data_IF_824550004992
#
_entry.id   IF_824550004992
#
_cell.length_a   1.000
_cell.length_b   1.000
_cell.length_c   1.000
_cell.angle_alpha   90.00
_cell.angle_beta   90.00
_cell.angle_gamma   90.00
#
_symmetry.space_group_name_H-M   'P 1'
#
loop_
_entity.id
_entity.type
_entity.pdbx_description
1 polymer ?
#
# COMPACT_ATOMS: atom_id res chain seq x y z
N UNK A 1 5.47 94.85 35.94
CA UNK A 1 6.05 93.40 35.45
C UNK A 1 6.31 92.76 35.87
N UNK A 2 5.46 90.87 35.75
CA UNK A 2 5.80 89.85 36.62
C UNK A 2 5.62 89.06 36.26
N UNK A 3 5.56 88.28 35.26
CA UNK A 3 5.52 87.01 34.57
C UNK A 3 5.43 86.15 34.87
N UNK A 4 4.08 84.96 34.83
CA UNK A 4 3.97 83.53 35.31
C UNK A 4 4.63 82.51 35.31
N UNK A 5 4.78 81.78 36.19
CA UNK A 5 5.40 80.32 36.54
C UNK A 5 4.80 79.21 35.59
N UNK A 6 5.81 78.65 34.95
CA UNK A 6 5.56 77.86 33.75
C UNK A 6 6.12 76.24 34.90
N UNK A 7 4.95 75.51 34.80
CA UNK A 7 5.11 74.17 35.55
C UNK A 7 5.73 73.39 34.52
N UNK A 8 6.86 72.85 34.78
CA UNK A 8 7.66 71.70 33.97
C UNK A 8 6.74 70.17 33.51
N UNK A 9 6.68 69.66 32.87
CA UNK A 9 6.42 68.23 33.09
C UNK A 9 7.55 67.26 33.30
N UNK A 10 7.58 65.93 33.34
CA UNK A 10 8.49 65.25 33.34
C UNK A 10 9.13 64.97 32.09
N UNK A 11 10.32 64.77 31.80
CA UNK A 11 10.59 63.93 30.69
C UNK A 11 10.49 62.46 30.68
N UNK A 12 9.83 62.30 29.55
CA UNK A 12 9.34 60.56 29.39
C UNK A 12 11.18 60.32 28.90
N UNK A 13 11.57 59.48 29.44
CA UNK A 13 12.29 58.96 29.58
C UNK A 13 12.08 57.83 28.07
N UNK A 14 13.16 58.05 26.90
CA UNK A 14 13.11 57.26 25.47
C UNK A 14 13.37 55.93 25.98
N UNK A 15 12.52 54.74 25.52
CA UNK A 15 12.89 53.22 26.07
C UNK A 15 14.22 52.97 24.43
N UNK A 16 15.00 52.82 24.99
CA UNK A 16 15.90 52.46 23.76
C UNK A 16 15.08 51.05 22.64
N UNK A 17 15.25 51.37 21.23
CA UNK A 17 14.90 50.89 20.37
C UNK A 17 15.38 49.57 20.14
N UNK A 18 14.78 48.40 21.08
CA UNK A 18 15.72 47.04 20.24
C UNK A 18 15.78 46.69 19.18
N UNK A 19 17.01 46.49 18.90
CA UNK A 19 17.64 45.99 17.52
C UNK A 19 16.43 45.00 16.87
N UNK A 20 16.28 44.79 15.76
CA UNK A 20 15.72 43.74 15.11
C UNK A 20 16.58 42.23 15.04
N UNK A 21 16.26 41.43 16.04
CA UNK A 21 16.73 40.34 16.34
C UNK A 21 17.12 39.30 14.68
N UNK A 22 18.36 39.07 14.58
CA UNK A 22 18.99 38.49 13.62
C UNK A 22 18.11 37.56 13.12
N UNK A 23 17.84 37.36 11.68
CA UNK A 23 16.97 36.34 11.52
C UNK A 23 17.49 34.78 11.85
N UNK A 24 16.55 34.05 12.51
CA UNK A 24 16.99 32.82 12.73
C UNK A 24 17.58 31.75 11.59
N UNK A 25 18.63 31.43 11.60
CA UNK A 25 19.09 30.33 10.86
C UNK A 25 18.06 29.10 10.76
N UNK A 26 17.56 29.10 9.37
CA UNK A 26 16.33 28.27 9.12
C UNK A 26 17.11 26.86 9.09
N UNK A 27 16.63 25.68 10.14
CA UNK A 27 17.46 24.44 10.24
C UNK A 27 17.21 23.83 8.42
N UNK A 28 18.44 23.03 7.70
CA UNK A 28 18.12 22.62 6.72
C UNK A 28 16.94 21.76 6.29
N UNK A 29 15.78 22.13 5.44
CA UNK A 29 14.73 21.76 5.22
C UNK A 29 14.98 19.95 4.87
N UNK A 30 14.64 19.25 5.92
CA UNK A 30 15.53 17.78 6.02
C UNK A 30 14.42 17.25 4.84
N UNK A 31 15.68 17.06 3.42
CA UNK A 31 14.90 16.59 2.02
C UNK A 31 15.65 15.14 2.68
N UNK A 32 14.40 14.17 3.56
CA UNK A 32 14.71 12.98 3.96
C UNK A 32 14.13 12.91 2.50
N UNK A 33 14.19 11.92 1.49
CA UNK A 33 13.42 10.88 0.49
C UNK A 33 13.47 9.75 0.95
N UNK A 34 13.79 9.22 1.96
CA UNK A 34 13.49 8.08 3.06
C UNK A 34 12.12 7.82 3.40
N UNK A 35 11.83 6.48 3.94
CA UNK A 35 10.47 6.10 4.92
C UNK A 35 11.19 7.12 6.32
N UNK A 36 10.02 7.27 6.83
CA UNK A 36 9.94 7.70 8.09
C UNK A 36 9.60 6.27 8.81
N UNK A 37 10.44 6.36 10.52
CA UNK A 37 9.97 5.50 11.10
C UNK A 37 8.10 5.14 11.21
N UNK A 38 7.59 6.36 11.37
CA UNK A 38 6.25 6.47 11.37
C UNK A 38 5.35 5.50 10.33
N UNK A 39 6.16 6.03 8.69
CA UNK A 39 5.91 5.27 7.75
C UNK A 39 5.76 3.74 7.70
N UNK A 40 6.50 3.71 8.39
CA UNK A 40 7.77 1.99 8.25
C UNK A 40 6.12 1.03 9.36
N UNK A 41 5.47 1.75 10.27
CA UNK A 41 4.74 1.53 11.40
C UNK A 41 3.50 1.43 10.52
N UNK A 42 3.22 2.51 9.46
CA UNK A 42 2.05 2.39 9.15
C UNK A 42 2.03 1.20 7.69
N UNK A 43 3.17 1.17 7.48
CA UNK A 43 3.16 0.40 6.02
C UNK A 43 3.04 -1.05 6.64
N UNK A 44 3.48 -1.71 8.18
CA UNK A 44 3.37 -2.95 8.54
C UNK A 44 1.98 -2.91 9.10
N UNK A 45 1.82 -2.04 9.91
CA UNK A 45 0.11 -2.51 9.89
C UNK A 45 -0.81 -2.85 9.00
N UNK A 46 -0.96 -1.62 7.55
CA UNK A 46 -1.27 -2.01 6.33
C UNK A 46 -0.84 -3.31 6.02
N UNK A 47 -0.21 -3.98 5.69
CA UNK A 47 0.61 -5.20 5.19
C UNK A 47 0.19 -6.09 6.00
N UNK A 48 -0.27 -6.39 7.55
CA UNK A 48 -0.60 -7.38 8.29
C UNK A 48 -2.07 -7.32 8.01
N UNK A 49 -2.99 -6.41 8.14
CA UNK A 49 -4.26 -6.13 7.14
C UNK A 49 -4.47 -6.72 6.20
N UNK A 50 -4.01 -6.17 5.04
CA UNK A 50 -3.74 -6.95 3.71
C UNK A 50 -3.53 -8.23 3.60
N UNK A 51 -2.69 -8.93 4.42
CA UNK A 51 -2.46 -10.53 4.46
C UNK A 51 -3.61 -11.04 5.41
N UNK A 52 -4.28 -10.60 6.27
CA UNK A 52 -5.36 -11.32 7.15
C UNK A 52 -6.68 -11.08 5.80
N UNK A 53 -6.68 -10.25 5.33
CA UNK A 53 -7.14 -10.09 4.02
C UNK A 53 -7.34 -10.80 2.86
N UNK A 54 -5.97 -11.46 2.33
CA UNK A 54 -5.41 -12.27 1.30
C UNK A 54 -6.06 -13.86 1.61
N UNK A 55 -4.99 -13.85 2.82
CA UNK A 55 -5.12 -15.03 3.57
C UNK A 55 -6.37 -15.57 3.76
N UNK A 56 -7.24 -15.24 4.47
CA UNK A 56 -8.03 -15.38 5.06
C UNK A 56 -9.81 -15.71 3.67
N UNK A 57 -9.34 -14.77 3.16
CA UNK A 57 -10.08 -14.94 1.42
C UNK A 57 -9.64 -16.10 0.50
N UNK A 58 -8.23 -16.95 0.60
CA UNK A 58 -7.58 -17.84 -0.05
C UNK A 58 -7.93 -18.83 0.87
N UNK A 59 -8.31 -19.09 2.11
CA UNK A 59 -8.90 -20.58 2.99
C UNK A 59 -10.39 -20.49 2.07
N UNK A 60 -10.93 -20.07 1.16
CA UNK A 60 -11.76 -20.63 0.46
C UNK A 60 -11.43 -21.45 -0.34
N UNK A 61 -10.46 -21.62 -0.72
CA UNK A 61 -9.67 -22.32 -1.83
C UNK A 61 -9.70 -23.63 -0.94
N UNK A 62 -9.51 -23.93 -0.06
CA UNK A 62 -9.83 -25.08 1.06
C UNK A 62 -11.18 -25.78 0.74
N UNK A 63 -11.93 -25.50 -0.19
CA UNK A 63 -13.33 -26.14 -0.32
C UNK A 63 -13.48 -26.80 -1.85
N UNK A 64 -12.64 -25.87 -2.68
CA UNK A 64 -12.94 -26.63 -3.95
C UNK A 64 -11.64 -25.35 -4.62
N UNK A 65 -10.82 -25.83 -5.45
CA UNK A 65 -10.18 -24.84 -6.62
C UNK A 65 -11.08 -24.03 -7.15
N UNK A 66 -11.85 -24.00 -7.67
CA UNK A 66 -12.88 -22.49 -8.25
C UNK A 66 -13.12 -21.68 -7.33
N UNK A 67 -13.75 -22.38 -5.79
CA UNK A 67 -13.72 -21.23 -4.66
C UNK A 67 -12.39 -20.29 -4.53
N UNK A 68 -10.96 -20.93 -4.35
CA UNK A 68 -10.02 -20.12 -4.18
C UNK A 68 -10.20 -19.10 -5.11
N UNK A 69 -10.65 -19.10 -6.84
CA UNK A 69 -10.63 -17.41 -7.94
C UNK A 69 -11.45 -17.03 -7.48
N UNK A 70 -12.74 -17.44 -6.74
CA UNK A 70 -13.70 -16.06 -6.55
C UNK A 70 -12.84 -15.57 -4.95
N UNK A 71 -12.36 -16.41 -4.10
CA UNK A 71 -11.46 -15.77 -2.94
C UNK A 71 -10.86 -15.05 -3.23
N UNK A 72 -9.85 -15.70 -4.17
CA UNK A 72 -8.81 -13.91 -4.29
C UNK A 72 -9.45 -12.59 -5.06
N UNK A 73 -10.56 -12.95 -5.77
CA UNK A 73 -11.26 -11.72 -6.51
C UNK A 73 -11.84 -11.10 -5.43
N UNK A 74 -12.29 -11.80 -4.23
CA UNK A 74 -13.11 -10.61 -3.63
C UNK A 74 -12.06 -10.08 -2.38
N UNK A 75 -10.92 -10.96 -1.93
CA UNK A 75 -9.51 -10.84 -1.34
C UNK A 75 -9.34 -9.03 -2.05
N UNK A 76 -9.10 -9.39 -3.32
CA UNK A 76 -8.00 -8.41 -4.62
C UNK A 76 -9.76 -6.98 -4.14
N UNK A 77 -10.96 -7.47 -4.03
CA UNK A 77 -12.01 -5.83 -4.16
C UNK A 77 -11.65 -5.48 -2.89
N UNK A 78 -11.64 -6.37 -1.47
CA UNK A 78 -11.59 -5.64 -0.36
C UNK A 78 -10.45 -5.12 0.29
N UNK A 79 -9.17 -5.50 -0.66
CA UNK A 79 -8.10 -4.79 0.00
C UNK A 79 -8.01 -3.63 -0.85
N UNK A 80 -9.00 -2.88 -1.88
CA UNK A 80 -8.52 -1.88 -2.56
C UNK A 80 -8.55 -0.56 -1.76
N UNK A 81 -9.43 -0.88 -0.59
CA UNK A 81 -9.75 0.46 0.20
C UNK A 81 -8.60 0.70 1.24
N UNK A 82 -7.73 -0.50 1.63
CA UNK A 82 -6.77 -0.51 2.66
C UNK A 82 -5.29 -0.25 1.91
N UNK A 83 -5.50 -0.34 0.45
CA UNK A 83 -4.17 -0.21 -0.24
C UNK A 83 -4.17 1.44 -0.18
N UNK A 84 -5.12 1.91 -0.89
CA UNK A 84 -5.63 3.09 -1.22
C UNK A 84 -5.46 3.93 -0.14
N UNK A 85 -6.12 3.68 1.12
CA UNK A 85 -6.10 4.43 2.95
C UNK A 85 -3.95 4.30 2.79
N UNK A 86 -3.71 3.21 2.50
CA UNK A 86 -1.85 3.22 2.70
C UNK A 86 -0.86 3.97 1.40
N UNK A 87 -1.28 4.36 0.93
CA UNK A 87 -1.20 5.12 -0.56
C UNK A 87 -1.22 6.78 -0.28
N UNK A 88 -2.35 7.10 0.97
CA UNK A 88 -2.50 8.39 1.03
C UNK A 88 -2.28 8.34 2.64
N UNK A 89 -2.14 7.37 2.99
CA UNK A 89 -1.22 7.53 4.71
C UNK A 89 0.51 8.05 4.36
N UNK A 90 0.88 7.12 3.41
CA UNK A 90 2.60 6.75 3.12
C UNK A 90 2.53 7.75 2.01
N UNK A 91 3.37 8.70 1.69
CA UNK A 91 3.29 9.23 -0.14
C UNK A 91 5.02 9.39 -0.52
N UNK A 92 4.87 8.46 -0.05
CA UNK A 92 6.70 7.98 -0.11
C UNK A 92 7.20 6.52 -1.28
N UNK A 93 8.37 7.24 -2.04
CA UNK A 93 9.11 5.79 -2.23
C UNK A 93 9.17 4.52 -1.63
N UNK A 94 8.97 3.64 -1.89
CA UNK A 94 9.00 2.23 -1.35
C UNK A 94 8.17 1.76 -0.69
N UNK A 95 6.30 2.74 -0.42
CA UNK A 95 5.26 1.76 0.15
C UNK A 95 4.94 0.48 -0.87
N UNK A 96 4.74 0.23 -1.57
CA UNK A 96 4.19 -0.27 -2.28
C UNK A 96 5.13 -1.73 -2.23
N UNK A 97 6.73 -1.51 -2.61
CA UNK A 97 7.70 -2.31 -2.82
C UNK A 97 8.14 -3.11 -1.11
N UNK A 98 7.93 -2.01 0.07
CA UNK A 98 8.15 -3.05 1.28
C UNK A 98 6.56 -3.60 1.42
N UNK A 99 5.24 -2.94 1.09
CA UNK A 99 4.22 -3.96 1.47
C UNK A 99 4.21 -4.71 0.57
N UNK A 100 4.84 -5.23 -0.61
CA UNK A 100 4.94 -6.63 -1.53
C UNK A 100 5.91 -7.31 -1.13
N UNK A 101 7.28 -6.97 -0.24
CA UNK A 101 8.09 -7.95 0.23
C UNK A 101 8.01 -8.33 1.78
N UNK A 102 6.85 -7.71 2.36
CA UNK A 102 6.33 -7.80 3.67
C UNK A 102 4.83 -9.36 3.28
N UNK A 103 4.03 -8.93 2.56
CA UNK A 103 3.56 -9.92 2.16
C UNK A 103 4.18 -11.12 1.43
N UNK A 104 5.02 -10.73 0.27
CA UNK A 104 5.76 -12.13 -0.27
C UNK A 104 6.08 -13.02 0.92
N UNK A 105 6.78 -12.10 1.72
CA UNK A 105 7.51 -13.17 2.66
C UNK A 105 6.79 -13.79 3.91
N UNK A 106 5.38 -13.22 4.03
CA UNK A 106 4.13 -14.02 4.94
C UNK A 106 3.78 -14.89 4.15
N UNK A 107 3.95 -14.66 2.94
CA UNK A 107 3.43 -15.72 1.56
C UNK A 107 4.38 -17.28 2.22
N UNK A 108 5.49 -17.15 2.27
CA UNK A 108 6.61 -17.98 2.02
C UNK A 108 6.58 -18.66 2.96
N UNK A 109 6.53 -17.77 4.73
CA UNK A 109 6.12 -17.96 5.77
C UNK A 109 5.18 -19.48 6.20
N UNK A 110 3.70 -19.36 4.94
CA UNK A 110 3.27 -19.87 4.95
C UNK A 110 2.81 -21.26 4.11
N UNK A 111 4.24 -21.11 3.72
CA UNK A 111 4.65 -22.60 2.62
C UNK A 111 4.79 -22.59 1.32
N UNK A 112 4.60 -21.14 0.73
CA UNK A 112 4.73 -20.65 -0.89
C UNK A 112 5.72 -20.29 -1.54
N UNK A 113 5.91 -20.11 -2.59
CA UNK A 113 7.05 -20.49 -3.06
C UNK A 113 8.01 -19.07 -2.86
N UNK A 114 9.39 -19.25 -3.10
CA UNK A 114 9.83 -18.18 -2.50
C UNK A 114 10.22 -17.31 -3.39
N UNK A 115 10.36 -17.36 -4.61
CA UNK A 115 10.34 -16.44 -5.77
C UNK A 115 8.53 -15.35 -5.71
N UNK A 116 7.88 -15.61 -4.83
CA UNK A 116 6.79 -14.78 -4.44
C UNK A 116 7.13 -13.38 -3.76
N UNK A 117 8.51 -13.63 -3.04
CA UNK A 117 9.07 -12.34 -2.60
C UNK A 117 9.41 -11.19 -3.90
N UNK A 118 10.24 -11.78 -4.53
CA UNK A 118 10.76 -11.13 -5.73
C UNK A 118 9.80 -10.48 -7.19
N UNK A 119 8.70 -11.67 -7.06
CA UNK A 119 7.29 -11.03 -8.15
C UNK A 119 6.58 -9.65 -7.38
N UNK A 120 6.30 -9.94 -5.63
CA UNK A 120 5.60 -8.89 -5.42
C UNK A 120 6.60 -8.12 -4.92
N UNK A 121 7.53 -7.99 -4.32
CA UNK A 121 8.20 -6.99 -3.89
C UNK A 121 8.51 -6.28 -5.47
N UNK A 122 9.08 -7.01 -6.68
CA UNK A 122 9.17 -6.08 -7.73
C UNK A 122 7.82 -5.27 -8.30
N UNK A 123 6.69 -6.26 -8.35
CA UNK A 123 5.08 -5.37 -9.02
C UNK A 123 5.24 -4.05 -7.88
N UNK A 124 5.29 -4.10 -6.31
CA UNK A 124 5.68 -3.38 -5.48
C UNK A 124 6.46 -2.30 -5.91
N UNK A 125 7.48 -2.28 -6.72
CA UNK A 125 8.72 -1.15 -7.18
C UNK A 125 8.03 -0.46 -8.32
N UNK A 126 7.25 -1.27 -9.10
CA UNK A 126 7.16 -1.05 -10.32
C UNK A 126 5.15 0.23 -10.07
N UNK A 127 4.66 -0.16 -9.13
CA UNK A 127 3.51 0.43 -7.75
C UNK A 127 4.33 1.58 -7.42
N UNK A 128 5.18 1.52 -7.05
CA UNK A 128 6.18 2.88 -6.33
C UNK A 128 6.12 3.76 -7.81
N UNK A 129 6.86 3.14 -8.86
CA UNK A 129 6.82 3.64 -9.64
C UNK A 129 5.94 4.93 -10.29
N UNK A 130 5.10 4.45 -10.51
CA UNK A 130 3.73 4.82 -11.23
C UNK A 130 2.99 5.99 -10.10
N UNK A 131 3.23 5.50 -8.44
CA UNK A 131 2.78 6.48 -7.76
C UNK A 131 3.80 7.97 -7.85
N UNK A 132 4.75 7.52 -8.15
CA UNK A 132 6.07 8.59 -8.12
C UNK A 132 5.76 9.73 -9.45
N UNK A 133 5.24 8.75 -10.33
CA UNK A 133 4.73 9.51 -12.01
C UNK A 133 4.00 10.21 -11.21
N UNK A 134 2.86 10.08 -10.43
CA UNK A 134 1.60 11.07 -9.87
C UNK A 134 1.80 11.71 -8.85
N UNK A 135 2.87 11.96 -8.55
CA UNK A 135 3.35 12.82 -7.67
C UNK A 135 2.97 12.54 -6.07
N UNK A 136 1.86 11.28 -5.87
CA UNK A 136 1.14 10.40 -4.89
C UNK A 136 -0.05 11.51 -5.04
N UNK A 137 -0.23 11.74 -6.01
CA UNK A 137 -1.63 12.85 -5.58
C UNK A 137 -2.13 12.47 -6.75
N UNK A 138 -2.00 11.78 -8.07
CA UNK A 138 -3.00 11.65 -8.98
C UNK A 138 -3.55 10.12 -8.75
N UNK A 139 -5.20 9.94 -8.23
CA UNK A 139 -6.08 8.79 -8.55
C UNK A 139 -5.76 8.19 -9.35
N UNK A 140 -5.67 8.16 -10.73
CA UNK A 140 -5.56 7.26 -11.56
C UNK A 140 -4.31 6.47 -11.72
N UNK A 141 -3.26 7.05 -11.18
CA UNK A 141 -1.68 5.98 -11.08
C UNK A 141 -1.93 5.47 -9.90
N UNK A 142 -2.42 5.97 -8.89
CA UNK A 142 -3.04 5.19 -7.69
C UNK A 142 -3.97 4.03 -7.83
N UNK A 143 -4.99 4.00 -8.53
CA UNK A 143 -5.75 2.68 -8.67
C UNK A 143 -5.03 1.56 -9.64
N UNK A 144 -4.00 2.53 -10.84
CA UNK A 144 -3.14 1.35 -11.85
C UNK A 144 -1.89 1.12 -11.08
N UNK A 145 -1.45 1.72 -9.88
CA UNK A 145 -0.37 1.26 -8.86
C UNK A 145 -1.16 -0.22 -8.45
N UNK A 146 -2.34 -0.01 -8.13
CA UNK A 146 -3.35 -1.06 -7.08
C UNK A 146 -3.38 -2.30 -8.09
N UNK A 147 -3.86 -1.80 -9.16
CA UNK A 147 -3.76 -2.81 -10.64
C UNK A 147 -2.69 -3.38 -10.70
N UNK A 148 -1.84 -3.56 -10.66
CA UNK A 148 -0.33 -3.71 -11.41
C UNK A 148 -0.01 -4.48 -10.08
N UNK A 149 -0.38 -4.33 -9.13
CA UNK A 149 -0.10 -4.98 -7.22
C UNK A 149 -0.62 -5.95 -7.45
N UNK A 150 -2.12 -6.31 -7.90
CA UNK A 150 -3.04 -7.59 -7.70
C UNK A 150 -2.14 -8.41 -8.76
N UNK A 151 -1.45 -7.93 -9.37
CA UNK A 151 -1.01 -9.22 -10.45
C UNK A 151 0.63 -10.04 -9.63
N UNK A 152 0.91 -10.15 -8.28
CA UNK A 152 1.34 -10.56 -7.69
C UNK A 152 1.14 -12.26 -7.52
N UNK A 153 -0.06 -12.58 -7.11
CA UNK A 153 -1.45 -13.52 -7.27
C UNK A 153 -0.62 -14.70 -8.38
N UNK A 154 -0.11 -14.12 -9.37
CA UNK A 154 1.01 -15.52 -9.82
C UNK A 154 2.29 -16.03 -9.46
N UNK A 155 2.66 -15.38 -8.29
CA UNK A 155 3.95 -15.57 -7.48
C UNK A 155 3.41 -16.97 -6.85
N UNK A 156 2.60 -17.36 -6.29
CA UNK A 156 2.46 -18.42 -5.61
C UNK A 156 2.18 -19.28 -6.17
N UNK A 157 1.60 -19.62 -7.64
CA UNK A 157 1.00 -20.47 -8.67
C UNK A 157 2.26 -20.86 -10.09
N UNK A 158 3.57 -19.93 -9.44
CA UNK A 158 4.36 -20.23 -10.41
C UNK A 158 4.92 -21.44 -10.22
N UNK A 159 5.49 -22.31 -9.39
CA UNK A 159 6.00 -23.54 -9.03
C UNK A 159 5.06 -24.90 -9.94
N UNK A 160 3.78 -24.61 -10.39
CA UNK A 160 3.24 -25.58 -10.90
C UNK A 160 3.22 -25.54 -12.49
N UNK A 161 3.70 -24.32 -13.16
CA UNK A 161 4.12 -23.79 -14.20
C UNK A 161 5.99 -24.63 -14.42
N UNK A 162 6.77 -24.47 -13.14
CA UNK A 162 8.09 -24.86 -13.49
C UNK A 162 8.63 -25.97 -13.58
N UNK A 163 7.61 -26.93 -12.46
CA UNK A 163 7.42 -28.14 -11.90
C UNK A 163 5.95 -29.21 -11.92
N UNK A 164 5.55 -29.35 -12.76
CA UNK A 164 3.93 -29.83 -12.43
C UNK A 164 4.00 -30.49 -11.55
N UNK A 165 4.70 -31.76 -11.62
CA UNK A 165 5.07 -33.13 -11.29
C UNK A 165 5.25 -32.93 -9.40
N UNK A 166 6.06 -31.76 -9.33
CA UNK A 166 6.53 -31.87 -7.76
C UNK A 166 5.22 -30.83 -7.18
N UNK A 167 4.81 -30.33 -7.83
CA UNK A 167 3.69 -29.55 -7.28
C UNK A 167 2.38 -30.08 -7.48
N UNK A 168 2.05 -31.31 -8.04
CA UNK A 168 0.97 -32.01 -8.03
C UNK A 168 1.01 -32.92 -6.62
N UNK A 169 2.43 -33.66 -6.73
CA UNK A 169 2.68 -34.37 -5.39
C UNK A 169 2.65 -33.80 -3.69
N UNK A 170 3.00 -32.22 -3.90
CA UNK A 170 3.01 -31.55 -2.85
C UNK A 170 1.72 -30.98 -2.39
N UNK A 171 0.29 -30.77 -3.41
CA UNK A 171 -0.71 -30.50 -3.33
C UNK A 171 -1.79 -31.29 -2.93
N UNK A 172 -1.16 -32.86 -3.36
CA UNK A 172 -1.61 -34.22 -3.36
C UNK A 172 -1.04 -34.70 -2.10
N UNK A 173 -0.13 -34.45 -1.25
CA UNK A 173 0.18 -34.96 -0.11
C UNK A 173 -0.53 -34.13 1.24
N UNK A 174 -0.86 -32.26 0.70
CA UNK A 174 -1.69 -32.03 1.83
C UNK A 174 -3.06 -31.95 1.55
N UNK A 175 -3.23 -32.00 0.33
CA UNK A 175 -5.21 -31.99 0.12
C UNK A 175 -5.66 -33.17 -0.30
N UNK A 176 -4.50 -33.91 -0.89
CA UNK A 176 -5.31 -35.12 -1.52
C UNK A 176 -5.13 -35.42 -2.83
N UNK A 177 -5.04 -36.03 -3.21
CA UNK A 177 -4.91 -36.43 -5.21
C UNK A 177 -5.87 -36.51 -5.71
N UNK A 178 -7.68 -36.20 -5.18
CA UNK A 178 -8.89 -35.08 -6.02
C UNK A 178 -8.24 -34.25 -5.84
N UNK A 179 -8.09 -32.95 -5.16
CA UNK A 179 -8.06 -31.97 -4.95
C UNK A 179 -6.87 -31.64 -5.73
N UNK A 180 -5.38 -32.14 -5.75
CA UNK A 180 -4.42 -32.24 -6.72
C UNK A 180 -4.98 -32.30 -7.68
N UNK A 181 -5.67 -33.26 -8.43
CA UNK A 181 -6.15 -33.30 -9.62
C UNK A 181 -7.34 -31.90 -10.34
N UNK A 182 -8.04 -32.24 -9.27
CA UNK A 182 -8.70 -30.77 -9.83
C UNK A 182 -7.93 -29.35 -9.97
N UNK A 183 -7.14 -28.93 -9.29
CA UNK A 183 -6.31 -28.11 -9.19
C UNK A 183 -5.78 -27.67 -10.28
N UNK A 184 -4.85 -28.69 -10.87
CA UNK A 184 -3.79 -28.34 -11.72
C UNK A 184 -4.81 -28.99 -13.53
N UNK A 185 -6.27 -29.30 -12.97
CA UNK A 185 -6.96 -29.22 -14.14
C UNK A 185 -7.43 -27.68 -14.54
N UNK A 186 -8.25 -27.00 -13.56
CA UNK A 186 -8.65 -25.74 -13.22
C UNK A 186 -7.51 -24.84 -13.54
N UNK A 187 -6.49 -25.03 -12.89
CA UNK A 187 -5.18 -23.80 -13.14
C UNK A 187 -3.97 -23.90 -13.94
N UNK A 188 -4.84 -24.19 -15.29
CA UNK A 188 -4.26 -23.90 -16.72
C UNK A 188 -3.28 -22.85 -17.07
N UNK A 189 -2.86 -22.63 -18.00
CA UNK A 189 -2.13 -21.19 -18.52
C UNK A 189 -3.27 -20.34 -18.94
N UNK A 190 -3.74 -20.43 -19.70
CA UNK A 190 -5.31 -20.13 -20.32
C UNK A 190 -6.14 -19.11 -18.94
N UNK A 191 -6.73 -20.13 -17.68
CA UNK A 191 -7.20 -19.53 -17.16
C UNK A 191 -6.50 -19.07 -16.33
N UNK A 192 -5.02 -19.02 -15.93
CA UNK A 192 -4.55 -18.10 -14.98
C UNK A 192 -4.27 -16.66 -15.97
N UNK A 193 -3.89 -16.84 -17.22
CA UNK A 193 -3.75 -15.58 -17.48
C UNK A 193 -4.72 -15.12 -18.00
N UNK A 194 -6.27 -15.59 -17.91
CA UNK A 194 -7.31 -14.60 -17.72
C UNK A 194 -7.40 -14.32 -16.37
N UNK A 195 -7.12 -15.01 -16.02
CA UNK A 195 -7.47 -14.36 -13.84
C UNK A 195 -7.00 -13.18 -13.83
N UNK A 196 -5.55 -13.43 -14.33
CA UNK A 196 -4.37 -11.81 -13.91
C UNK A 196 -5.35 -10.91 -14.87
N UNK A 197 -5.72 -10.62 -16.21
CA UNK A 197 -6.56 -9.89 -16.82
C UNK A 197 -7.68 -9.62 -15.75
N UNK A 198 -8.40 -10.87 -15.03
CA UNK A 198 -9.33 -9.90 -13.96
C UNK A 198 -9.14 -9.54 -13.09
N UNK A 199 -8.09 -10.03 -12.41
CA UNK A 199 -7.34 -9.38 -11.12
C UNK A 199 -6.87 -8.15 -11.32
N UNK A 200 -6.17 -7.55 -12.32
CA UNK A 200 -5.80 -6.09 -12.72
C UNK A 200 -7.45 -5.39 -13.32
N UNK A 201 -8.33 -6.07 -13.48
CA UNK A 201 -9.55 -5.37 -13.68
C UNK A 201 -10.13 -5.01 -12.45
N UNK A 202 -10.45 -5.88 -11.56
CA UNK A 202 -10.85 -6.16 -10.49
C UNK A 202 -9.85 -5.37 -8.68
N UNK A 203 -8.75 -5.25 -9.70
CA UNK A 203 -7.79 -4.08 -8.92
C UNK A 203 -8.15 -2.79 -9.22
N UNK A 204 -8.02 -2.59 -10.63
CA UNK A 204 -8.66 -0.90 -10.42
C UNK A 204 -9.96 -0.44 -9.98
N UNK A 205 -11.19 -1.36 -10.16
CA UNK A 205 -12.26 -1.01 -9.48
C UNK A 205 -12.29 -1.12 -8.02
N UNK A 206 -11.81 -1.90 -7.00
CA UNK A 206 -11.28 -2.16 -5.89
C UNK A 206 -10.61 -0.83 -5.38
N UNK A 207 -9.66 -0.63 -5.84
CA UNK A 207 -8.99 1.13 -6.07
C UNK A 207 -9.91 2.61 -6.29
N UNK A 208 -10.40 2.19 -7.22
CA UNK A 208 -11.53 3.27 -7.23
C UNK A 208 -12.55 3.27 -6.31
N UNK A 209 -13.06 2.23 -5.41
CA UNK A 209 -14.18 1.97 -4.90
C UNK A 209 -13.29 2.74 -3.22
N UNK A 210 -11.89 2.21 -3.53
CA UNK A 210 -11.14 2.93 -2.37
C UNK A 210 -11.01 4.58 -2.20
N UNK A 211 -10.90 4.61 -3.32
CA UNK A 211 -11.08 6.33 -3.50
C UNK A 211 -12.46 6.87 -3.14
N UNK A 212 -13.51 6.30 -3.46
CA UNK A 212 -14.99 6.76 -2.89
C UNK A 212 -15.01 6.80 -1.84
N UNK A 213 -14.74 6.08 -1.14
CA UNK A 213 -14.96 5.60 0.43
C UNK A 213 -14.14 6.77 1.00
N UNK A 214 -12.83 6.91 0.40
CA UNK A 214 -11.64 8.14 1.20
C UNK A 214 -12.84 9.72 0.52
N UNK A 215 -13.50 9.58 -0.32
CA UNK A 215 -13.70 10.74 -0.28
C UNK A 215 -15.14 11.20 0.40
N UNK A 216 -15.86 10.14 0.57
CA UNK A 216 -17.27 10.10 1.40
C UNK A 216 -16.87 10.28 2.93
N UNK A 217 -16.05 9.18 3.44
CA UNK A 217 -16.40 9.13 4.32
C UNK A 217 -14.70 9.63 5.44
N UNK A 218 -13.82 9.72 4.62
CA UNK A 218 -12.22 9.83 5.58
C UNK A 218 -12.18 10.85 5.64
N UNK A 219 -12.75 11.73 4.43
CA UNK A 219 -12.02 13.62 4.33
C UNK A 219 -13.01 14.13 4.80
N UNK A 220 -14.30 13.66 5.00
CA UNK A 220 -15.26 14.28 6.45
C UNK A 220 -14.65 14.15 7.72
N UNK A 221 -14.44 13.14 7.67
CA UNK A 221 -13.84 12.60 9.22
C UNK A 221 -11.90 13.12 10.12
N UNK A 222 -11.79 14.11 8.73
CA UNK A 222 -10.30 14.32 8.77
C UNK A 222 -8.68 13.54 9.02
N UNK A 223 -9.97 12.38 8.64
CA UNK A 223 -8.05 11.23 9.10
C UNK A 223 -7.28 11.30 7.54
N UNK A 224 -7.72 11.68 6.49
CA UNK A 224 -7.14 12.21 5.22
C UNK A 224 -6.72 13.54 5.11
N UNK A 225 -5.89 14.20 4.69
CA UNK A 225 -5.64 15.99 4.81
C UNK A 225 -5.05 15.36 3.17
#
# INVERSE_FOLDING_TARGET
>A
MSAPLSESSPQEAGHPRSAPAAPRPVPPRRTGGGLRPRDLINIGVFSAIYFVIVFGAGMLGLINPLASLVGFLVGILLNGPVVVLLQTRVRRMGTMTLLGVVVGFLMVLTGHFWGTILIAGGLGLIGDLLLRAGHHRNRWLSVLAYATFSLWYIGPLLPMFIDPTAYHEYVAASMGAEYADEWMRVFTLPVVTGFLAVAAAAGAVGGWIGQLLLAKHFTKAGIAR
#
